data_IF_739740001411
#
_entry.id   IF_739740001411
#
_cell.length_a   1.000
_cell.length_b   1.000
_cell.length_c   1.000
_cell.angle_alpha   90.00
_cell.angle_beta   90.00
_cell.angle_gamma   90.00
#
_symmetry.space_group_name_H-M   'P 1'
#
loop_
_entity.id
_entity.type
_entity.pdbx_description
1 polymer ?
#
# COMPACT_ATOMS: atom_id res chain seq x y z
N UNK A 1 -13.94 -8.96 10.10
CA UNK A 1 -14.11 -7.11 10.24
C UNK A 1 -13.29 -6.63 9.39
N UNK A 2 -13.50 -5.71 8.57
CA UNK A 2 -12.53 -4.55 7.98
C UNK A 2 -11.37 -4.15 8.42
N UNK A 3 -10.46 -3.90 8.39
CA UNK A 3 -9.10 -3.42 8.91
C UNK A 3 -9.29 -1.85 8.54
N UNK A 4 -9.14 -1.11 9.77
CA UNK A 4 -9.50 0.40 9.36
C UNK A 4 -7.88 0.94 9.50
N UNK A 5 -7.41 1.31 8.16
CA UNK A 5 -6.56 2.34 7.85
C UNK A 5 -7.01 4.02 7.57
N UNK A 6 -5.91 4.66 8.46
CA UNK A 6 -6.01 5.72 8.31
C UNK A 6 -4.99 6.49 7.82
N UNK A 7 -5.28 7.18 6.42
CA UNK A 7 -4.16 7.86 5.56
C UNK A 7 -4.07 9.00 5.75
N UNK A 8 -2.83 9.66 6.35
CA UNK A 8 -2.51 10.78 6.72
C UNK A 8 -1.57 11.43 5.45
N UNK A 9 -2.12 12.52 5.01
CA UNK A 9 -0.75 13.29 4.05
C UNK A 9 -1.54 14.07 2.89
N UNK A 10 -0.80 14.35 1.84
CA UNK A 10 -1.57 15.13 0.78
C UNK A 10 -2.30 14.41 -0.09
N UNK A 11 -3.26 15.21 -0.95
CA UNK A 11 -4.14 14.73 -2.20
C UNK A 11 -3.27 14.24 -3.42
N UNK A 12 -2.24 14.59 -3.72
CA UNK A 12 -1.66 14.08 -4.69
C UNK A 12 -1.14 12.56 -4.64
N UNK A 13 -1.20 12.38 -3.23
CA UNK A 13 -0.55 11.07 -2.71
C UNK A 13 -2.14 9.98 -2.32
N UNK A 14 -2.74 10.96 -2.13
CA UNK A 14 -4.38 9.76 -1.38
C UNK A 14 -4.69 9.35 -2.92
N UNK A 15 -4.97 10.01 -4.24
CA UNK A 15 -5.28 9.63 -5.41
C UNK A 15 -5.09 8.19 -5.70
N UNK A 16 -3.46 8.02 -5.27
CA UNK A 16 -3.15 6.28 -5.53
C UNK A 16 -3.21 5.49 -4.64
N UNK A 17 -3.13 5.94 -3.57
CA UNK A 17 -3.75 5.00 -2.34
C UNK A 17 -4.78 4.59 -2.24
N UNK A 18 -5.73 5.64 -2.48
CA UNK A 18 -7.79 5.14 -2.46
C UNK A 18 -7.66 4.04 -3.49
N UNK A 19 -6.64 4.40 -4.77
CA UNK A 19 -6.75 3.66 -6.28
C UNK A 19 -6.20 1.61 -5.63
N UNK A 20 -5.11 1.73 -5.00
CA UNK A 20 -4.57 1.05 -5.07
C UNK A 20 -5.03 0.28 -3.60
N UNK A 21 -6.02 1.19 -2.46
CA UNK A 21 -6.63 0.16 -1.37
C UNK A 21 -7.86 -0.20 -1.93
N UNK A 22 -8.33 -0.05 -3.28
CA UNK A 22 -9.61 -0.61 -3.52
C UNK A 22 -9.52 -2.10 -4.08
N UNK A 23 -8.18 -2.24 -4.10
CA UNK A 23 -7.43 -3.60 -4.55
C UNK A 23 -7.51 -4.64 -3.40
N UNK A 24 -7.96 -4.50 -1.88
CA UNK A 24 -7.94 -4.90 -0.92
C UNK A 24 -9.46 -4.44 -0.04
N UNK A 25 -10.12 -6.22 -0.50
CA UNK A 25 -11.51 -5.82 0.13
C UNK A 25 -11.53 -5.87 1.83
N UNK A 26 -10.34 -6.49 2.84
CA UNK A 26 -10.64 -6.37 3.86
C UNK A 26 -10.19 -5.02 4.64
N UNK A 27 -9.79 -4.55 3.85
CA UNK A 27 -9.62 -2.95 3.92
C UNK A 27 -10.67 -2.15 4.19
N UNK A 28 -10.85 -0.92 4.83
CA UNK A 28 -11.56 0.12 4.66
C UNK A 28 -10.47 1.28 4.92
N UNK A 29 -10.33 2.13 4.15
CA UNK A 29 -9.72 3.46 3.95
C UNK A 29 -9.97 4.86 4.29
N UNK A 30 -9.53 5.96 5.41
CA UNK A 30 -9.87 6.97 5.49
C UNK A 30 -8.75 8.23 4.91
N UNK A 31 -9.28 8.79 4.32
CA UNK A 31 -8.39 9.64 4.41
C UNK A 31 -8.66 10.85 5.56
N UNK A 32 -7.13 11.77 5.96
CA UNK A 32 -6.70 13.01 6.30
C UNK A 32 -5.88 13.67 5.57
N UNK A 33 -6.66 14.95 4.88
CA UNK A 33 -6.00 15.80 4.17
C UNK A 33 -5.11 16.57 4.59
N UNK A 34 -3.96 16.91 4.50
CA UNK A 34 -3.42 18.10 5.47
C UNK A 34 -2.95 19.41 4.45
N UNK A 35 -4.18 19.60 4.03
CA UNK A 35 -4.05 20.99 2.90
C UNK A 35 -3.47 22.40 3.49
N UNK A 36 -3.84 22.11 4.94
CA UNK A 36 -3.51 23.22 5.81
C UNK A 36 -2.25 23.27 7.19
N UNK A 37 -2.04 21.60 7.59
CA UNK A 37 -1.10 21.55 8.25
C UNK A 37 -2.03 20.23 9.39
N UNK A 38 -1.26 19.75 9.58
CA UNK A 38 -1.73 18.43 10.67
C UNK A 38 -2.66 18.86 11.75
N UNK A 39 -2.49 19.93 12.29
CA UNK A 39 -3.31 20.57 13.58
C UNK A 39 -4.95 20.55 13.42
N UNK A 40 -5.24 20.88 12.51
CA UNK A 40 -6.81 21.47 12.42
C UNK A 40 -7.42 20.46 12.03
N UNK A 41 -7.30 19.40 11.58
CA UNK A 41 -7.55 18.38 11.00
C UNK A 41 -8.00 16.45 11.69
N UNK A 42 -7.28 17.43 13.17
CA UNK A 42 -6.88 15.62 13.59
C UNK A 42 -8.03 16.06 15.11
N UNK A 43 -8.21 17.24 15.70
CA UNK A 43 -9.44 17.09 16.92
C UNK A 43 -11.04 16.58 16.34
N UNK A 44 -11.16 16.77 15.31
CA UNK A 44 -12.55 16.16 15.02
C UNK A 44 -12.73 14.71 14.72
N UNK A 45 -11.26 13.98 14.29
CA UNK A 45 -11.74 12.40 14.46
C UNK A 45 -11.13 11.46 15.96
N UNK A 46 -12.33 10.69 16.37
CA UNK A 46 -11.83 9.20 17.29
C UNK A 46 -11.10 8.79 16.74
N UNK A 47 -9.74 9.06 17.28
CA UNK A 47 -8.81 8.27 16.48
C UNK A 47 -8.72 6.58 16.90
N UNK A 48 -9.24 6.35 18.02
CA UNK A 48 -9.52 4.94 18.79
C UNK A 48 -10.48 3.82 17.39
N UNK A 49 -10.48 4.45 16.65
CA UNK A 49 -11.70 4.02 15.89
C UNK A 49 -9.98 3.56 14.13
N UNK A 50 -8.91 3.72 14.35
CA UNK A 50 -8.14 2.92 13.16
C UNK A 50 -7.41 1.92 14.20
N UNK A 51 -6.88 1.05 13.03
CA UNK A 51 -6.26 -0.39 13.36
C UNK A 51 -4.47 0.29 13.03
N UNK A 52 -4.27 1.27 11.93
CA UNK A 52 -3.00 1.52 12.10
C UNK A 52 -3.11 2.98 10.96
N UNK A 53 -2.36 3.68 10.81
CA UNK A 53 -1.71 4.76 10.17
C UNK A 53 -0.74 4.96 9.09
N UNK A 54 -1.52 5.06 7.64
CA UNK A 54 -0.21 5.03 6.58
C UNK A 54 0.01 7.00 6.18
N UNK A 55 1.19 6.75 6.48
CA UNK A 55 1.92 8.57 6.00
C UNK A 55 2.90 8.67 5.15
N UNK A 56 3.24 9.28 4.15
CA UNK A 56 4.25 9.46 4.25
C UNK A 56 5.47 10.05 4.67
N UNK A 57 6.81 8.93 4.22
CA UNK A 57 8.05 9.27 5.07
C UNK A 57 8.23 10.31 5.94
N UNK A 58 7.91 11.58 4.96
CA UNK A 58 8.03 13.01 5.49
C UNK A 58 7.40 13.15 6.67
N UNK A 59 6.15 13.23 6.68
CA UNK A 59 4.88 13.65 7.78
C UNK A 59 4.95 12.36 9.25
N UNK A 60 5.91 11.60 8.53
CA UNK A 60 5.83 10.71 9.74
C UNK A 60 6.12 11.06 10.87
N UNK A 61 6.85 11.66 11.54
CA UNK A 61 7.63 12.23 12.84
C UNK A 61 6.94 12.74 13.38
N UNK A 62 5.84 13.61 13.13
CA UNK A 62 4.48 14.56 13.59
C UNK A 62 3.71 13.30 14.18
N UNK A 63 3.33 12.78 12.84
CA UNK A 63 2.23 11.65 12.89
C UNK A 63 2.79 10.76 14.39
N UNK A 64 3.57 10.25 14.24
CA UNK A 64 4.24 9.47 15.22
C UNK A 64 4.30 9.93 16.72
N UNK A 65 4.36 11.31 16.95
CA UNK A 65 4.57 12.03 18.04
C UNK A 65 2.76 12.65 18.71
N UNK A 66 2.02 12.33 17.60
CA UNK A 66 0.65 12.61 17.67
C UNK A 66 -0.02 11.45 18.11
N UNK A 67 0.57 10.57 17.06
CA UNK A 67 -0.23 8.84 17.74
C UNK A 67 0.56 8.08 18.12
N UNK A 68 1.41 8.01 19.44
CA UNK A 68 1.78 7.25 20.13
C UNK A 68 1.76 5.65 19.66
N UNK A 69 0.73 5.82 20.23
CA UNK A 69 0.21 4.30 20.62
C UNK A 69 -0.18 3.78 19.26
N UNK A 70 -0.06 4.04 18.41
CA UNK A 70 -0.95 3.85 17.18
C UNK A 70 0.31 3.00 16.25
N UNK A 71 0.33 2.09 15.66
CA UNK A 71 1.07 1.97 14.68
C UNK A 71 1.32 2.83 13.04
N UNK A 72 2.01 3.17 13.20
CA UNK A 72 2.19 4.46 11.85
C UNK A 72 3.49 3.57 10.98
N UNK A 73 2.94 3.30 9.48
CA UNK A 73 3.53 2.58 8.72
C UNK A 73 3.85 4.24 7.67
N UNK A 74 5.15 4.02 6.85
CA UNK A 74 6.10 5.19 6.24
C UNK A 74 5.30 4.59 4.64
N UNK A 75 4.89 5.60 4.01
CA UNK A 75 5.35 5.24 2.46
C UNK A 75 6.64 6.03 1.57
N UNK A 76 7.21 5.48 1.12
CA UNK A 76 8.67 5.84 0.86
C UNK A 76 8.58 5.86 -0.81
N UNK A 77 9.08 6.75 -1.38
CA UNK A 77 9.43 6.64 -2.65
C UNK A 77 10.45 5.99 -3.57
N UNK A 78 9.91 4.97 -4.40
CA UNK A 78 11.34 4.37 -5.00
C UNK A 78 12.14 5.00 -5.87
N UNK A 79 13.32 4.24 -6.35
CA UNK A 79 13.79 4.79 -7.15
C UNK A 79 13.33 4.98 -8.45
N UNK A 80 11.98 3.93 -9.20
CA UNK A 80 11.53 4.17 -10.01
C UNK A 80 10.72 5.61 -9.98
N UNK A 81 10.36 6.12 -9.13
CA UNK A 81 9.46 6.82 -8.43
C UNK A 81 10.12 8.66 -8.84
N UNK A 82 11.54 8.26 -8.25
CA UNK A 82 12.54 9.63 -8.81
C UNK A 82 12.91 9.55 -10.24
N UNK A 83 13.21 8.54 -11.41
CA UNK A 83 13.37 8.18 -12.40
C UNK A 83 12.03 8.51 -13.53
N UNK A 84 10.87 8.78 -12.85
CA UNK A 84 9.64 9.22 -13.58
C UNK A 84 9.73 10.60 -12.85
N UNK A 85 10.52 11.64 -12.21
CA UNK A 85 10.17 12.81 -12.10
C UNK A 85 11.37 13.49 -13.04
N UNK A 86 12.38 12.66 -12.99
CA UNK A 86 13.90 13.33 -13.47
C UNK A 86 13.29 12.81 -14.87
N UNK A 87 12.65 12.06 -15.82
CA UNK A 87 11.87 12.20 -17.31
C UNK A 87 11.11 12.88 -17.66
N UNK A 88 9.99 13.30 -16.29
CA UNK A 88 9.15 14.54 -16.68
C UNK A 88 9.57 15.67 -16.57
N UNK A 89 10.89 15.73 -16.02
CA UNK A 89 11.51 17.21 -15.88
C UNK A 89 12.48 17.45 -17.40
N UNK A 90 12.96 16.61 -17.35
CA UNK A 90 13.68 16.06 -19.21
C UNK A 90 12.72 16.97 -20.16
N UNK A 91 11.56 16.16 -20.18
CA UNK A 91 10.36 16.23 -21.28
C UNK A 91 9.63 17.74 -21.15
N UNK A 92 9.98 18.14 -20.55
CA UNK A 92 9.11 19.57 -19.65
C UNK A 92 10.29 20.65 -20.32
N UNK A 93 11.60 20.60 -19.96
CA UNK A 93 12.73 21.17 -20.13
C UNK A 93 12.49 21.70 -21.91
N UNK A 94 12.19 22.74 -22.12
CA UNK A 94 12.68 23.33 -23.09
C UNK A 94 13.97 23.11 -24.06
N UNK A 95 14.53 22.71 -25.11
CA UNK A 95 15.68 22.37 -25.76
C UNK A 95 16.92 23.59 -25.29
N UNK A 96 16.50 24.73 -24.78
CA UNK A 96 16.68 25.86 -25.18
C UNK A 96 17.18 26.21 -23.73
N UNK A 97 17.10 25.51 -22.61
CA UNK A 97 17.49 25.97 -20.64
C UNK A 97 18.45 25.43 -20.38
N UNK A 98 19.72 26.32 -20.24
CA UNK A 98 20.73 26.28 -19.55
C UNK A 98 20.56 26.29 -17.92
N UNK A 99 19.77 26.20 -17.74
CA UNK A 99 19.21 26.07 -16.06
C UNK A 99 19.66 24.42 -15.68
N UNK A 100 19.88 24.79 -14.71
CA UNK A 100 19.73 22.97 -13.57
C UNK A 100 18.55 22.84 -13.20
N UNK A 101 18.37 21.75 -12.86
CA UNK A 101 17.13 21.36 -12.14
C UNK A 101 17.47 21.36 -10.21
N UNK A 102 17.00 21.55 -9.54
CA UNK A 102 17.15 21.85 -8.19
C UNK A 102 16.30 20.61 -7.74
N UNK A 103 17.26 19.54 -6.54
CA UNK A 103 16.22 18.21 -6.53
C UNK A 103 16.55 17.77 -4.71
N UNK A 104 15.59 17.97 -4.46
CA UNK A 104 15.57 17.86 -3.17
C UNK A 104 15.21 15.48 -2.71
N UNK A 105 16.13 15.36 -1.99
CA UNK A 105 15.90 13.87 -2.00
C UNK A 105 16.74 13.57 -0.45
N UNK A 106 16.63 12.29 -0.08
CA UNK A 106 16.99 11.83 1.38
C UNK A 106 18.15 11.29 1.44
N UNK A 107 19.14 11.15 0.15
CA UNK A 107 20.09 10.63 -0.16
C UNK A 107 20.52 11.15 -1.51
N UNK A 108 21.96 12.13 -1.43
CA UNK A 108 22.46 12.95 -2.29
C UNK A 108 23.73 11.23 -3.16
N UNK A 109 23.82 10.43 -2.41
CA UNK A 109 24.47 9.44 -3.49
C UNK A 109 23.70 8.50 -3.86
N UNK A 110 22.60 8.32 -3.08
CA UNK A 110 21.64 7.65 -3.95
C UNK A 110 21.06 7.92 -5.43
N UNK A 111 20.90 9.24 -5.61
CA UNK A 111 20.67 9.87 -7.10
C UNK A 111 21.96 10.16 -7.35
N UNK A 112 23.04 10.14 -7.21
CA UNK A 112 24.14 10.06 -7.80
C UNK A 112 24.46 9.15 -8.74
N UNK A 113 24.52 7.59 -7.90
CA UNK A 113 24.22 6.31 -8.36
C UNK A 113 23.28 6.21 -9.42
N UNK A 114 22.06 6.17 -9.18
CA UNK A 114 20.97 6.28 -10.29
C UNK A 114 21.47 7.15 -11.23
N UNK A 115 21.54 8.47 -11.38
CA UNK A 115 21.93 9.22 -12.60
C UNK A 115 22.68 8.28 -13.00
N UNK A 116 23.78 8.06 -12.31
CA UNK A 116 25.44 7.38 -13.14
C UNK A 116 25.00 6.16 -14.12
N UNK A 117 24.29 5.58 -13.29
CA UNK A 117 24.03 4.12 -13.66
C UNK A 117 22.76 4.28 -15.21
N UNK A 118 21.84 5.42 -15.29
CA UNK A 118 20.84 5.68 -16.29
C UNK A 118 21.91 6.22 -17.57
N UNK A 119 23.12 6.76 -17.18
CA UNK A 119 23.73 8.16 -18.16
C UNK A 119 23.40 9.40 -18.22
N UNK A 120 22.65 9.84 -17.07
CA UNK A 120 21.96 10.73 -17.17
C UNK A 120 22.93 12.18 -16.78
N UNK A 121 22.66 13.88 -17.31
CA UNK A 121 23.81 14.48 -17.31
C UNK A 121 23.58 15.04 -15.75
N UNK A 122 24.30 14.43 -14.93
CA UNK A 122 24.68 15.07 -13.61
C UNK A 122 24.77 16.20 -13.55
N UNK A 123 25.70 17.31 -13.92
CA UNK A 123 26.32 18.27 -14.27
C UNK A 123 24.93 19.33 -14.25
N UNK A 124 23.70 19.08 -14.83
CA UNK A 124 22.39 19.15 -14.61
C UNK A 124 21.75 19.54 -13.51
N UNK A 125 22.05 18.88 -13.17
CA UNK A 125 21.53 18.74 -11.30
C UNK A 125 21.97 19.19 -10.25
N UNK A 126 21.01 20.16 -9.28
CA UNK A 126 21.68 20.62 -8.36
C UNK A 126 20.73 19.54 -7.31
N UNK A 127 21.51 18.97 -6.30
CA UNK A 127 21.19 18.10 -5.29
C UNK A 127 21.21 18.51 -4.04
N UNK A 128 20.30 18.94 -3.84
CA UNK A 128 19.65 19.02 -2.07
C UNK A 128 19.85 17.75 -1.19
N UNK A 129 20.07 17.51 -0.27
CA UNK A 129 20.23 16.36 0.96
C UNK A 129 19.21 17.00 2.16
N UNK A 130 17.98 16.22 2.34
CA UNK A 130 17.56 16.11 3.17
C UNK A 130 16.96 14.45 4.55
N UNK A 131 16.80 16.01 5.67
CA UNK A 131 16.68 14.44 6.51
C UNK A 131 15.14 14.11 6.71
N UNK A 132 14.70 13.84 7.78
CA UNK A 132 12.98 13.59 8.26
C UNK A 132 12.94 14.27 8.92
N UNK A 133 13.68 14.98 9.33
CA UNK A 133 13.64 15.99 11.10
C UNK A 133 13.78 17.44 10.52
N UNK A 134 14.47 17.93 9.15
CA UNK A 134 14.47 18.98 8.50
C UNK A 134 13.18 19.75 8.18
N UNK A 135 13.64 21.65 8.56
CA UNK A 135 12.26 21.85 8.72
C UNK A 135 12.27 22.17 6.97
N UNK A 136 10.38 21.86 6.71
CA UNK A 136 9.96 22.19 5.31
C UNK A 136 10.54 23.66 4.97
N UNK A 137 10.37 24.86 5.86
CA UNK A 137 10.88 26.17 5.14
C UNK A 137 12.24 26.34 4.79
N UNK A 138 13.45 25.31 5.20
CA UNK A 138 14.78 25.45 4.91
C UNK A 138 14.67 24.51 3.37
N UNK A 139 13.81 24.06 3.29
CA UNK A 139 13.84 23.18 1.69
C UNK A 139 13.24 24.08 0.80
N UNK A 140 12.10 25.39 1.06
CA UNK A 140 11.79 25.85 0.26
C UNK A 140 12.68 27.15 0.26
N UNK A 141 13.76 27.55 1.40
CA UNK A 141 14.38 28.90 1.00
C UNK A 141 15.58 28.26 0.37
N UNK A 142 16.32 26.94 0.48
CA UNK A 142 16.53 26.37 -0.87
C UNK A 142 16.57 26.33 -2.46
N UNK A 143 15.49 25.95 -2.50
CA UNK A 143 14.46 26.10 -4.22
C UNK A 143 14.50 27.24 -4.45
N UNK A 144 14.18 28.43 -3.90
CA UNK A 144 13.92 29.56 -3.62
C UNK A 144 15.31 30.25 -3.97
N UNK A 145 16.14 30.14 -3.54
CA UNK A 145 17.95 30.60 -3.93
C UNK A 145 18.04 30.05 -5.11
N UNK A 146 18.07 28.99 -5.46
CA UNK A 146 18.37 28.84 -6.63
C UNK A 146 17.51 29.46 -8.13
N UNK A 147 16.32 29.35 -7.97
CA UNK A 147 15.56 30.13 -8.83
C UNK A 147 15.88 31.99 -9.08
N UNK A 148 16.15 32.49 -7.63
CA UNK A 148 16.55 33.87 -8.06
C UNK A 148 18.26 34.30 -7.70
N UNK A 149 19.09 33.17 -8.28
CA UNK A 149 20.26 33.48 -8.65
C UNK A 149 20.32 32.98 -9.87
N UNK A 150 18.92 32.72 -10.53
CA UNK A 150 18.39 32.36 -12.21
C UNK A 150 19.56 30.93 -12.34
N UNK A 151 19.82 30.14 -11.87
CA UNK A 151 20.81 28.66 -12.39
C UNK A 151 19.65 27.51 -11.85
N UNK A 152 18.57 27.71 -11.34
CA UNK A 152 17.74 26.55 -11.22
C UNK A 152 16.48 26.94 -12.58
N UNK A 153 15.87 26.75 -13.15
CA UNK A 153 14.90 26.52 -13.92
C UNK A 153 13.53 25.71 -13.60
N UNK A 154 14.19 24.34 -13.20
CA UNK A 154 13.19 23.47 -12.55
C UNK A 154 13.49 22.97 -11.04
N UNK A 155 12.27 22.52 -10.38
CA UNK A 155 12.13 21.84 -8.94
C UNK A 155 11.74 20.24 -9.15
N UNK A 156 12.32 19.31 -8.99
CA UNK A 156 11.83 18.22 -8.52
C UNK A 156 12.04 18.38 -6.80
N UNK A 157 10.66 17.81 -5.96
CA UNK A 157 10.95 17.81 -4.72
C UNK A 157 10.64 16.08 -4.05
N UNK A 158 10.60 15.89 -2.71
CA UNK A 158 10.24 15.01 -2.44
C UNK A 158 8.94 15.46 -1.25
N UNK A 159 8.87 16.56 -1.19
CA UNK A 159 8.17 16.92 -0.13
C UNK A 159 6.52 17.65 -0.44
N UNK A 160 5.45 17.17 -0.13
CA UNK A 160 4.51 18.06 -0.94
C UNK A 160 4.24 19.12 -0.72
N UNK A 161 4.39 19.48 0.53
CA UNK A 161 4.34 21.04 1.16
C UNK A 161 5.19 21.85 0.23
N UNK A 162 6.66 21.54 -0.18
CA UNK A 162 7.35 22.20 -1.36
C UNK A 162 6.74 22.54 -2.32
N UNK A 163 5.97 21.33 -3.16
CA UNK A 163 5.34 21.20 -4.53
C UNK A 163 4.39 22.48 -4.31
N UNK A 164 3.48 22.49 -3.43
CA UNK A 164 2.26 23.45 -3.29
C UNK A 164 2.82 24.69 -3.17
N UNK A 165 3.81 24.69 -2.47
CA UNK A 165 4.20 26.40 -2.54
C UNK A 165 4.78 27.03 -4.10
N UNK A 166 5.27 26.40 -4.78
CA UNK A 166 5.91 26.61 -5.76
C UNK A 166 5.08 26.38 -6.86
N UNK A 167 3.79 25.41 -7.11
CA UNK A 167 3.08 25.44 -7.67
C UNK A 167 2.04 26.44 -8.11
N UNK A 168 2.12 27.07 -6.34
CA UNK A 168 1.52 28.44 -6.59
C UNK A 168 2.16 29.39 -7.02
N UNK A 169 3.26 29.94 -7.28
CA UNK A 169 4.29 30.43 -8.25
C UNK A 169 3.93 30.33 -9.57
N UNK A 170 3.41 29.26 -10.27
CA UNK A 170 3.27 29.35 -11.43
C UNK A 170 4.59 28.06 -11.88
N UNK A 171 5.63 27.98 -11.08
CA UNK A 171 6.61 27.57 -11.67
C UNK A 171 6.39 25.81 -11.86
N UNK A 172 7.52 25.59 -12.96
CA UNK A 172 7.74 24.00 -13.62
C UNK A 172 8.56 23.42 -12.29
N UNK A 173 7.65 22.60 -11.48
CA UNK A 173 7.79 21.68 -10.25
C UNK A 173 7.58 20.27 -10.43
N UNK A 174 7.86 19.02 -9.97
CA UNK A 174 7.55 18.35 -10.11
C UNK A 174 7.78 17.21 -8.56
N UNK A 175 6.57 16.79 -8.66
CA UNK A 175 6.52 15.83 -6.82
C UNK A 175 6.88 14.59 -7.05
N UNK A 176 8.03 13.87 -6.62
CA UNK A 176 7.94 12.84 -6.11
C UNK A 176 6.98 12.23 -5.59
N UNK A 177 6.36 11.45 -6.15
CA UNK A 177 5.18 10.53 -5.45
C UNK A 177 5.36 9.39 -5.50
N UNK A 178 4.92 8.09 -4.47
CA UNK A 178 5.14 6.45 -4.20
C UNK A 178 4.41 6.03 -5.71
N UNK A 179 5.12 5.19 -6.24
CA UNK A 179 4.41 4.57 -7.18
C UNK A 179 3.22 3.55 -6.92
N UNK A 180 2.37 3.10 -7.37
CA UNK A 180 1.19 2.15 -7.40
C UNK A 180 1.97 0.90 -6.26
N UNK A 181 3.32 0.34 -6.94
CA UNK A 181 3.91 -0.84 -6.34
C UNK A 181 4.29 -0.56 -5.24
N UNK A 182 4.86 0.85 -5.08
CA UNK A 182 5.53 1.01 -3.69
C UNK A 182 4.29 0.95 -2.39
N UNK A 183 2.96 1.55 -2.60
CA UNK A 183 1.80 1.28 -1.89
C UNK A 183 1.22 0.29 -2.00
N UNK A 184 1.38 -0.39 -2.83
CA UNK A 184 0.19 -2.07 -2.68
C UNK A 184 1.63 -2.94 -1.78
N UNK A 185 2.89 -2.49 -2.02
CA UNK A 185 3.76 -3.48 -1.40
C UNK A 185 3.48 -3.49 0.47
N UNK A 186 3.61 -1.64 0.71
CA UNK A 186 3.28 -1.25 2.22
C UNK A 186 1.76 -1.83 2.62
N UNK A 187 0.24 -1.45 1.40
CA UNK A 187 -0.40 -2.17 2.00
C UNK A 187 -0.66 -3.69 2.19
N UNK A 188 -0.06 -4.41 1.12
CA UNK A 188 -0.40 -5.78 1.51
C UNK A 188 0.86 -6.40 2.80
N UNK A 189 2.04 -5.56 2.99
CA UNK A 189 2.77 -5.99 4.52
C UNK A 189 1.83 -6.04 5.54
N UNK A 190 1.11 -4.92 5.51
CA UNK A 190 -0.04 -4.58 6.68
C UNK A 190 -1.40 -5.53 6.50
N UNK A 191 -1.64 -5.98 5.12
CA UNK A 191 -2.82 -7.28 5.03
C UNK A 191 -2.19 -8.42 5.29
N UNK A 192 -0.84 -8.61 5.30
CA UNK A 192 -0.14 -9.77 5.42
C UNK A 192 -0.19 -10.01 6.65
N UNK A 193 0.10 -9.31 7.41
CA UNK A 193 0.38 -9.07 8.57
C UNK A 193 -0.99 -9.16 9.85
N UNK A 194 -1.50 -8.34 9.14
CA UNK A 194 -3.08 -9.12 9.68
C UNK A 194 -3.60 -10.81 9.11
N UNK A 195 -3.04 -10.77 8.28
CA UNK A 195 -3.07 -12.70 7.50
C UNK A 195 -2.41 -13.60 7.92
N UNK A 196 -1.34 -13.34 8.58
CA UNK A 196 -0.47 -13.97 8.92
C UNK A 196 -0.13 -13.61 10.64
N UNK A 197 -1.83 -13.32 11.21
CA UNK A 197 -2.09 -14.16 11.65
C UNK A 197 -2.23 -15.53 11.71
N UNK A 198 -1.39 -16.19 11.64
CA UNK A 198 -1.76 -17.51 12.43
C UNK A 198 -2.41 -17.76 13.04
N UNK A 199 -3.44 -18.15 13.12
CA UNK A 199 -4.80 -18.48 14.26
C UNK A 199 -4.54 -17.93 15.47
N UNK A 200 -4.05 -16.24 15.99
CA UNK A 200 -3.77 -15.66 16.69
C UNK A 200 -5.00 -15.57 17.81
N UNK A 201 -5.92 -16.30 17.70
CA UNK A 201 -7.05 -16.16 18.58
C UNK A 201 -6.94 -18.47 18.18
N UNK A 202 -6.65 -18.69 19.64
CA UNK A 202 -6.71 -20.28 19.48
C UNK A 202 -8.41 -20.29 18.98
N UNK A 203 -8.00 -21.52 17.78
CA UNK A 203 -9.71 -21.80 17.31
C UNK A 203 -9.63 -23.60 18.19
N UNK A 204 -10.83 -23.76 18.62
CA UNK A 204 -11.50 -25.09 18.53
C UNK A 204 -12.08 -25.32 17.39
N UNK A 205 -11.72 -26.85 17.10
CA UNK A 205 -12.70 -27.35 16.07
C UNK A 205 -13.18 -28.65 16.85
N UNK A 206 -14.02 -28.99 17.40
CA UNK A 206 -14.28 -30.00 18.39
C UNK A 206 -15.45 -30.31 17.28
N UNK A 207 -15.38 -31.78 17.17
CA UNK A 207 -16.44 -32.64 16.55
C UNK A 207 -15.79 -33.91 15.94
N UNK A 208 -16.18 -35.02 15.80
CA UNK A 208 -15.84 -36.51 15.23
C UNK A 208 -15.77 -36.54 13.79
N UNK A 209 -16.91 -35.72 13.48
CA UNK A 209 -17.01 -35.24 11.71
C UNK A 209 -16.09 -34.27 11.51
N UNK A 210 -15.82 -33.05 12.08
CA UNK A 210 -14.61 -32.55 11.50
C UNK A 210 -13.58 -32.63 11.39
N UNK A 211 -13.13 -33.77 12.74
CA UNK A 211 -12.27 -34.36 12.83
C UNK A 211 -11.62 -35.46 12.04
N UNK A 212 -12.33 -36.03 11.65
CA UNK A 212 -12.72 -37.00 11.03
C UNK A 212 -12.35 -36.55 9.06
N UNK A 213 -13.04 -35.47 8.71
CA UNK A 213 -12.56 -34.75 7.38
C UNK A 213 -11.67 -34.34 7.26
N UNK A 214 -10.80 -33.59 8.20
CA UNK A 214 -10.01 -32.96 8.15
C UNK A 214 -8.26 -33.99 7.91
N UNK A 215 -8.53 -35.30 8.52
CA UNK A 215 -7.56 -36.26 8.36
C UNK A 215 -7.94 -36.76 7.20
N UNK A 216 -9.01 -36.66 6.19
CA UNK A 216 -9.35 -37.46 4.89
C UNK A 216 -8.22 -36.47 3.80
N UNK A 217 -8.74 -35.00 4.18
CA UNK A 217 -8.65 -33.90 2.82
C UNK A 217 -7.43 -33.68 3.03
N UNK A 218 -6.46 -33.58 4.07
CA UNK A 218 -4.91 -33.24 4.09
C UNK A 218 -4.82 -32.25 4.21
N UNK A 219 -5.91 -30.74 4.44
CA UNK A 219 -5.94 -29.64 4.57
C UNK A 219 -5.84 -29.42 5.97
N UNK A 220 -5.08 -27.81 6.66
CA UNK A 220 -4.93 -27.94 8.15
C UNK A 220 -6.29 -27.12 8.32
N UNK A 221 -6.64 -27.55 10.17
CA UNK A 221 -7.75 -26.66 10.60
C UNK A 221 -7.45 -25.55 10.16
N UNK A 222 -6.54 -24.95 10.37
CA UNK A 222 -5.89 -23.49 10.52
C UNK A 222 -6.25 -22.95 8.86
N UNK A 223 -6.40 -23.78 7.84
CA UNK A 223 -6.61 -23.40 6.28
C UNK A 223 -8.33 -22.99 6.03
N UNK A 224 -8.91 -24.03 6.79
CA UNK A 224 -9.95 -24.63 6.73
C UNK A 224 -10.72 -23.04 7.55
N UNK A 225 -10.25 -23.09 8.47
CA UNK A 225 -10.42 -21.76 9.71
C UNK A 225 -10.70 -20.07 8.79
N UNK A 226 -9.00 -20.40 8.12
CA UNK A 226 -9.01 -19.20 7.48
C UNK A 226 -9.98 -19.05 6.26
N UNK A 227 -10.74 -20.19 5.40
CA UNK A 227 -11.69 -19.85 4.42
C UNK A 227 -12.83 -19.80 4.54
N UNK A 228 -13.20 -20.34 6.37
CA UNK A 228 -14.30 -20.02 6.45
C UNK A 228 -14.72 -18.39 6.52
N UNK A 229 -13.49 -17.85 7.50
CA UNK A 229 -13.22 -16.39 7.26
C UNK A 229 -13.24 -15.76 6.10
N UNK A 230 -12.46 -16.09 5.22
CA UNK A 230 -12.61 -15.42 3.89
C UNK A 230 -14.71 -14.75 3.50
N UNK A 231 -14.88 -16.32 3.45
CA UNK A 231 -16.00 -16.52 3.19
C UNK A 231 -17.31 -15.97 3.29
N UNK A 232 -17.15 -15.48 4.83
CA UNK A 232 -17.82 -14.59 6.17
C UNK A 232 -17.22 -13.43 5.50
N UNK A 233 -15.93 -12.81 5.69
CA UNK A 233 -15.69 -11.39 4.91
C UNK A 233 -15.76 -10.97 3.75
N UNK A 234 -16.49 -12.01 2.43
CA UNK A 234 -16.85 -11.56 1.39
C UNK A 234 -18.31 -12.00 1.41
N UNK A 235 -18.83 -12.28 2.20
CA UNK A 235 -20.60 -12.68 2.22
C UNK A 235 -20.99 -13.62 1.14
N UNK A 236 -20.03 -14.33 1.05
CA UNK A 236 -20.36 -15.60 0.07
C UNK A 236 -19.37 -16.35 -0.12
N UNK A 237 -20.21 -17.54 -0.75
CA UNK A 237 -18.90 -19.23 -0.55
C UNK A 237 -18.32 -19.57 -2.01
N UNK A 238 -18.69 -18.54 -2.64
CA UNK A 238 -18.36 -18.43 -4.46
C UNK A 238 -16.96 -17.78 -4.21
N UNK A 239 -16.18 -18.02 -5.03
CA UNK A 239 -14.57 -17.66 -4.78
C UNK A 239 -14.27 -18.09 -6.21
N UNK A 240 -12.90 -17.12 -7.30
CA UNK A 240 -12.16 -17.67 -8.40
C UNK A 240 -11.13 -18.20 -7.29
N UNK A 241 -10.13 -18.93 -8.11
CA UNK A 241 -8.55 -19.14 -7.73
C UNK A 241 -7.63 -17.90 -7.42
N UNK A 242 -8.04 -16.52 -7.91
CA UNK A 242 -7.41 -15.21 -7.91
C UNK A 242 -7.52 -14.70 -6.02
N UNK A 243 -8.88 -14.44 -6.34
CA UNK A 243 -9.81 -14.53 -5.15
C UNK A 243 -9.30 -14.85 -3.91
N UNK A 244 -8.79 -16.29 -3.94
CA UNK A 244 -8.21 -16.84 -2.68
C UNK A 244 -6.80 -16.75 -2.95
N UNK A 245 -5.94 -16.49 -3.56
CA UNK A 245 -4.74 -16.16 -3.78
C UNK A 245 -4.42 -14.64 -3.12
N UNK A 246 -5.34 -14.14 -3.28
CA UNK A 246 -5.62 -12.69 -2.63
C UNK A 246 -5.92 -12.79 -1.28
N UNK A 247 -7.30 -13.27 -0.67
CA UNK A 247 -7.61 -13.12 0.47
C UNK A 247 -6.32 -13.63 1.29
N UNK A 248 -5.40 -14.63 0.95
CA UNK A 248 -4.80 -15.50 1.38
C UNK A 248 -3.20 -15.23 1.63
N UNK A 249 -3.11 -14.16 0.49
CA UNK A 249 -1.59 -13.63 0.16
C UNK A 249 -0.40 -15.01 -0.12
N UNK A 250 -0.88 -15.79 -0.99
CA UNK A 250 -0.77 -16.70 -1.95
C UNK A 250 -0.11 -16.52 -3.06
N UNK A 251 0.54 -17.47 -3.82
CA UNK A 251 0.88 -17.77 -5.15
C UNK A 251 -0.72 -18.19 -5.96
N UNK A 252 -0.99 -17.52 -6.77
CA UNK A 252 -2.16 -18.41 -7.47
C UNK A 252 -1.87 -19.81 -7.77
N UNK A 253 -0.80 -20.32 -8.28
CA UNK A 253 -0.70 -21.82 -8.09
C UNK A 253 -0.92 -22.75 -7.04
N UNK A 254 -0.68 -21.63 -5.96
CA UNK A 254 -1.00 -22.51 -4.46
C UNK A 254 -2.73 -22.37 -4.12
N UNK A 255 -3.42 -21.20 -4.70
CA UNK A 255 -4.54 -21.29 -4.21
C UNK A 255 -5.56 -22.09 -4.79
N UNK A 256 -4.83 -22.72 -6.55
CA UNK A 256 -5.13 -23.10 -7.57
C UNK A 256 -5.04 -24.91 -6.77
N UNK A 257 -4.51 -24.85 -6.08
CA UNK A 257 -4.20 -26.33 -5.61
C UNK A 257 -5.14 -26.32 -4.45
N UNK A 258 -5.05 -25.47 -3.58
CA UNK A 258 -6.10 -25.22 -2.71
C UNK A 258 -7.50 -25.74 -3.28
N UNK A 259 -7.74 -25.17 -4.02
CA UNK A 259 -9.27 -25.42 -4.49
C UNK A 259 -9.32 -26.82 -5.22
N UNK A 260 -8.28 -27.12 -5.44
CA UNK A 260 -8.55 -28.77 -6.36
C UNK A 260 -8.30 -29.48 -5.30
N UNK A 261 -7.76 -29.14 -4.57
CA UNK A 261 -7.90 -30.12 -3.08
C UNK A 261 -8.98 -30.28 -2.81
N UNK A 262 -10.03 -29.20 -2.60
CA UNK A 262 -10.90 -29.21 -1.84
C UNK A 262 -12.30 -29.87 -2.96
N UNK A 263 -12.03 -29.47 -4.46
CA UNK A 263 -12.95 -30.58 -5.36
C UNK A 263 -13.34 -31.68 -5.02
N UNK A 264 -11.72 -32.44 -5.36
CA UNK A 264 -11.49 -33.89 -5.26
C UNK A 264 -11.80 -34.34 -4.23
N UNK A 265 -12.01 -33.31 -2.97
CA UNK A 265 -12.88 -33.80 -2.11
C UNK A 265 -14.47 -33.39 -1.66
N UNK A 266 -14.84 -33.05 -2.73
CA UNK A 266 -16.24 -32.53 -2.91
C UNK A 266 -16.60 -31.64 -1.65
N UNK A 267 -15.86 -30.66 -1.41
CA UNK A 267 -16.08 -29.69 -0.60
C UNK A 267 -16.00 -28.54 -1.44
N UNK A 268 -15.40 -28.42 -2.81
CA UNK A 268 -15.49 -27.13 -3.72
C UNK A 268 -15.97 -27.88 -5.10
N UNK A 269 -16.91 -27.10 -6.07
CA UNK A 269 -17.27 -27.67 -7.20
C UNK A 269 -17.05 -26.26 -8.33
N UNK A 270 -16.82 -26.23 -9.06
CA UNK A 270 -17.12 -25.57 -10.07
C UNK A 270 -18.34 -25.10 -10.78
N UNK A 271 -18.58 -23.91 -10.83
CA UNK A 271 -20.21 -23.26 -10.71
C UNK A 271 -20.19 -22.32 -12.14
N UNK A 272 -18.97 -22.01 -12.23
CA UNK A 272 -19.11 -21.35 -13.91
C UNK A 272 -17.86 -20.63 -14.31
N UNK A 273 -17.43 -19.39 -15.05
CA UNK A 273 -16.15 -19.40 -15.58
C UNK A 273 -16.30 -17.92 -15.81
N UNK A 274 -15.40 -17.18 -14.95
CA UNK A 274 -15.49 -15.52 -15.11
C UNK A 274 -14.06 -14.79 -16.55
N UNK A 275 -14.78 -14.04 -16.83
CA UNK A 275 -13.65 -14.17 -18.07
C UNK A 275 -13.20 -12.43 -17.98
N UNK A 276 -12.14 -12.12 -17.62
CA UNK A 276 -11.71 -10.95 -17.57
C UNK A 276 -11.42 -10.22 -18.85
N UNK A 277 -12.22 -8.79 -19.15
CA UNK A 277 -11.99 -8.11 -20.54
C UNK A 277 -10.45 -8.01 -20.85
N UNK A 278 -10.00 -9.06 -21.94
CA UNK A 278 -8.77 -9.39 -22.53
C UNK A 278 -8.57 -10.52 -22.65
N UNK A 279 -7.40 -10.80 -23.26
CA UNK A 279 -6.96 -11.85 -23.46
C UNK A 279 -6.52 -12.63 -22.75
N UNK A 280 -6.85 -13.74 -22.33
CA UNK A 280 -6.23 -15.13 -20.78
C UNK A 280 -7.06 -16.15 -21.18
N UNK A 281 -6.85 -17.53 -20.50
CA UNK A 281 -7.73 -18.41 -19.84
C UNK A 281 -8.68 -18.27 -19.19
N UNK A 282 -10.03 -18.65 -19.32
CA UNK A 282 -11.08 -18.29 -18.87
C UNK A 282 -10.78 -19.04 -16.97
N UNK A 283 -11.33 -18.44 -16.46
CA UNK A 283 -11.08 -18.53 -14.32
C UNK A 283 -12.26 -19.44 -14.23
N UNK A 284 -12.12 -20.29 -13.86
CA UNK A 284 -13.20 -21.08 -12.82
C UNK A 284 -13.59 -20.18 -11.28
N UNK A 285 -14.88 -20.31 -11.50
CA UNK A 285 -15.69 -19.63 -9.87
C UNK A 285 -15.59 -21.07 -9.48
N UNK A 286 -15.05 -21.17 -8.00
CA UNK A 286 -15.63 -21.67 -7.18
C UNK A 286 -16.70 -22.21 -6.48
N UNK A 287 -17.83 -22.76 -6.06
CA UNK A 287 -18.58 -22.59 -4.95
C UNK A 287 -17.68 -23.86 -3.87
N UNK A 288 -17.30 -23.25 -2.66
CA UNK A 288 -17.08 -24.00 -1.31
C UNK A 288 -17.79 -24.22 -0.26
N UNK A 289 -18.41 -25.35 -0.05
CA UNK A 289 -18.99 -25.83 1.30
C UNK A 289 -18.53 -26.37 2.23
N UNK A 290 -18.20 -25.62 2.82
CA UNK A 290 -17.39 -26.25 4.29
C UNK A 290 -18.35 -25.70 5.21
N UNK A 291 -19.50 -25.86 5.44
CA UNK A 291 -21.03 -26.57 6.31
C UNK A 291 -20.74 -27.56 7.38
N UNK A 292 -19.64 -28.72 6.98
CA UNK A 292 -19.40 -29.60 7.92
C UNK A 292 -18.14 -29.53 8.56
N UNK A 293 -17.48 -28.18 8.62
CA UNK A 293 -16.49 -27.82 10.11
C UNK A 293 -17.24 -26.68 10.45
N UNK A 294 -18.34 -25.97 10.51
CA UNK A 294 -19.17 -24.78 10.91
C UNK A 294 -19.59 -25.12 12.27
N UNK A 295 -19.87 -26.59 12.33
CA UNK A 295 -20.81 -27.28 13.36
C UNK A 295 -19.20 -27.79 14.46
N UNK A 296 -18.91 -26.72 15.60
CA UNK A 296 -17.65 -27.19 16.30
C UNK A 296 -16.72 -26.17 16.16
N UNK A 297 -16.88 -25.24 15.11
CA UNK A 297 -16.15 -24.46 15.53
C UNK A 297 -15.82 -23.00 15.92
N UNK A 298 -15.46 -23.06 17.47
CA UNK A 298 -15.81 -21.70 18.43
C UNK A 298 -14.08 -20.90 18.32
N UNK A 299 -14.27 -19.89 18.03
CA UNK A 299 -12.90 -18.74 18.32
C UNK A 299 -12.86 -18.81 19.70
N UNK A 300 -12.13 -19.53 20.24
CA UNK A 300 -11.35 -18.94 21.64
C UNK A 300 -11.36 -17.27 22.05
N UNK A 301 -11.81 -17.07 23.13
CA UNK A 301 -11.07 -15.39 23.85
C UNK A 301 -9.89 -15.44 23.78
N UNK A 302 -9.31 -14.50 23.06
CA UNK A 302 -7.27 -14.45 24.49
C UNK A 302 -7.57 -14.34 25.80
N UNK A 303 -7.68 -15.54 26.32
CA UNK A 303 -7.14 -15.63 27.73
C UNK A 303 -5.89 -15.18 27.64
N UNK A 304 -5.26 -14.42 28.39
CA UNK A 304 -4.05 -14.02 28.22
C UNK A 304 -3.30 -14.78 28.76
#
# INVERSE_FOLDING_TARGET
MKKRLLFVGQREIWNKVERVAGEFPLLSVTPLLEERGIDQGLEQLSLSTFDVVLTPMFESGKVKRKFPEKKVCELTCSPMALNAALTKCLFSQSLNSEGKVSVDYRSKEEIRMQVMEENLPLDHLEIFEHTKEMNVNDIIAHHKRGLENQHVTNIITTHPRVFQAFKALRKEIHLITPTHSCIRKEIQKLVDQWSSLEPSFPYRLEGQKSLKHMKNIGISGATIYRLIGLCRALGRDKMTAAELAKGFSITLRSARRILTTLENHSLAKVIGEEQVVGRGRPRYVYQVDLSSFEEGMTSLPALG
#
